data_IF_573994867603
#
_entry.id   IF_573994867603
#
_cell.length_a   1.000
_cell.length_b   1.000
_cell.length_c   1.000
_cell.angle_alpha   90.00
_cell.angle_beta   90.00
_cell.angle_gamma   90.00
#
_symmetry.space_group_name_H-M   'P 1'
#
loop_
_entity.id
_entity.type
_entity.pdbx_description
1 polymer ?
#
# COMPACT_ATOMS: atom_id res chain seq x y z
N UNK A 1 29.03 9.12 -24.42
CA UNK A 1 29.06 10.17 -23.05
C UNK A 1 29.15 11.10 -23.58
N UNK A 2 28.09 12.02 -22.81
CA UNK A 2 28.10 13.54 -24.04
C UNK A 2 28.69 14.48 -22.37
N UNK A 3 29.55 15.40 -22.72
CA UNK A 3 30.06 16.01 -21.61
C UNK A 3 29.12 17.39 -21.46
N UNK A 4 28.89 18.03 -20.43
CA UNK A 4 28.23 19.71 -20.69
C UNK A 4 29.27 20.10 -19.26
N UNK A 5 29.63 21.54 -19.63
CA UNK A 5 30.22 22.07 -18.88
C UNK A 5 29.06 23.69 -18.37
N UNK A 6 29.73 23.57 -17.25
CA UNK A 6 29.05 24.64 -16.24
C UNK A 6 29.97 25.46 -15.61
N UNK A 7 29.56 26.98 -15.15
CA UNK A 7 30.23 27.76 -14.62
C UNK A 7 29.67 27.57 -13.12
N UNK A 8 28.52 26.94 -13.08
CA UNK A 8 27.57 26.68 -11.54
C UNK A 8 26.79 25.60 -11.96
N UNK A 9 26.94 24.97 -11.21
CA UNK A 9 25.83 23.74 -11.04
C UNK A 9 25.05 23.42 -9.80
N UNK A 10 23.47 23.37 -9.75
CA UNK A 10 22.79 23.29 -8.89
C UNK A 10 22.27 21.72 -9.02
N UNK A 11 22.43 20.54 -8.22
CA UNK A 11 21.80 19.44 -7.99
C UNK A 11 20.18 19.80 -7.42
N UNK A 12 19.40 19.31 -7.92
CA UNK A 12 17.67 19.12 -7.21
C UNK A 12 16.95 18.07 -8.07
N UNK A 13 17.95 16.87 -8.05
CA UNK A 13 17.65 14.99 -8.76
C UNK A 13 16.51 14.90 -7.74
N UNK A 14 16.46 15.19 -6.21
CA UNK A 14 15.19 14.27 -5.45
C UNK A 14 15.36 13.21 -4.84
N UNK A 15 14.95 12.33 -4.65
CA UNK A 15 15.44 11.18 -3.71
C UNK A 15 14.51 10.13 -4.67
N UNK A 16 14.87 8.74 -4.48
CA UNK A 16 13.80 7.90 -4.71
C UNK A 16 13.40 6.75 -3.67
N UNK A 17 12.58 6.21 -3.78
CA UNK A 17 12.05 5.15 -3.05
C UNK A 17 12.83 4.18 -2.84
N UNK A 18 12.94 4.23 -0.82
CA UNK A 18 14.00 2.84 -0.82
C UNK A 18 13.15 1.69 -0.39
N UNK A 19 13.60 0.69 -0.64
CA UNK A 19 13.45 -0.85 -0.59
C UNK A 19 13.99 -1.05 1.29
N UNK A 20 14.65 -0.48 1.50
CA UNK A 20 15.22 -1.07 2.90
C UNK A 20 15.71 -2.41 2.35
N UNK A 21 16.31 -2.55 1.45
CA UNK A 21 16.94 -3.92 0.89
C UNK A 21 16.30 -5.25 1.17
N UNK A 22 14.37 -5.01 1.33
CA UNK A 22 13.48 -6.00 1.99
C UNK A 22 13.45 -7.06 0.28
N UNK A 23 13.85 -8.08 0.39
CA UNK A 23 13.45 -8.79 -0.93
C UNK A 23 11.80 -8.74 -1.66
N UNK A 24 11.59 -8.66 -2.78
CA UNK A 24 10.41 -8.57 -3.49
C UNK A 24 9.98 -7.30 -3.42
N UNK A 25 10.25 -6.37 -2.59
CA UNK A 25 9.61 -4.73 -2.43
C UNK A 25 9.96 -4.21 -3.98
N UNK A 26 10.98 -4.65 -4.85
CA UNK A 26 11.01 -4.39 -5.90
C UNK A 26 10.56 -4.39 -7.09
N UNK A 27 10.33 -5.51 -6.88
CA UNK A 27 9.19 -6.94 -7.96
C UNK A 27 7.79 -6.70 -8.02
N UNK A 28 7.23 -6.56 -6.12
CA UNK A 28 5.53 -6.54 -6.81
C UNK A 28 4.92 -5.28 -6.18
N UNK A 29 5.84 -4.54 -5.33
CA UNK A 29 5.51 -3.14 -4.43
C UNK A 29 5.12 -2.02 -5.36
N UNK A 30 4.17 -1.59 -5.50
CA UNK A 30 3.79 -0.53 -6.02
C UNK A 30 4.10 0.91 -5.13
N UNK A 31 5.11 1.32 -5.70
CA UNK A 31 5.61 3.06 -4.83
C UNK A 31 4.34 3.83 -5.52
N UNK A 32 4.67 4.87 -4.88
CA UNK A 32 3.66 6.32 -4.97
C UNK A 32 4.55 7.34 -4.73
N UNK A 33 5.31 7.74 -5.93
CA UNK A 33 5.91 8.93 -5.97
C UNK A 33 5.23 9.90 -7.20
N UNK A 34 5.77 9.03 -8.57
CA UNK A 34 5.07 10.02 -9.86
C UNK A 34 3.58 10.01 -10.41
N UNK A 35 3.56 10.69 -11.25
CA UNK A 35 2.27 10.09 -11.58
C UNK A 35 1.67 9.02 -12.29
N UNK A 36 3.08 8.51 -13.08
CA UNK A 36 2.81 6.75 -13.53
C UNK A 36 2.55 6.02 -12.12
N UNK A 37 2.98 6.49 -11.15
CA UNK A 37 2.73 5.24 -10.18
C UNK A 37 1.43 5.44 -9.77
N UNK A 38 0.71 6.50 -9.80
CA UNK A 38 -0.48 6.86 -9.21
C UNK A 38 -1.55 5.61 -10.63
N UNK A 39 -1.31 6.21 -11.67
CA UNK A 39 -1.69 5.28 -12.76
C UNK A 39 -1.75 3.80 -12.50
N UNK A 40 -0.70 3.57 -12.35
CA UNK A 40 -0.68 1.76 -11.82
C UNK A 40 -1.02 1.28 -10.24
N UNK A 41 -1.17 2.49 -9.51
CA UNK A 41 -2.06 1.61 -8.27
C UNK A 41 -3.63 1.65 -8.40
N UNK A 42 -3.94 2.48 -9.38
CA UNK A 42 -5.55 2.95 -9.74
C UNK A 42 -5.84 1.70 -10.70
N UNK A 43 -4.86 1.08 -11.98
CA UNK A 43 -4.97 0.09 -12.56
C UNK A 43 -5.31 -1.05 -11.82
N UNK A 44 -4.26 -1.23 -10.38
CA UNK A 44 -4.12 -2.68 -10.14
C UNK A 44 -5.40 -2.67 -9.44
N UNK A 45 -6.10 -1.69 -8.53
CA UNK A 45 -6.94 -1.86 -7.78
C UNK A 45 -8.38 -2.44 -8.96
N UNK A 46 -8.69 -1.99 -10.01
CA UNK A 46 -9.73 -2.40 -10.88
C UNK A 46 -9.04 -3.66 -11.33
N UNK A 47 -8.34 -4.13 -11.61
CA UNK A 47 -7.77 -5.64 -11.71
C UNK A 47 -8.13 -6.03 -10.69
N UNK A 48 -7.99 -6.38 -9.13
CA UNK A 48 -8.14 -7.00 -8.27
C UNK A 48 -9.89 -6.97 -8.09
N UNK A 49 -10.25 -5.88 -8.42
CA UNK A 49 -11.83 -6.17 -8.85
C UNK A 49 -12.96 -6.44 -9.30
N UNK A 50 -11.92 -6.67 -10.80
CA UNK A 50 -12.14 -7.38 -11.48
C UNK A 50 -12.22 -9.21 -11.76
N UNK A 51 -11.23 -8.98 -10.98
CA UNK A 51 -10.47 -10.78 -10.88
C UNK A 51 -11.53 -11.04 -9.78
N UNK A 52 -11.97 -10.26 -8.46
CA UNK A 52 -12.49 -10.30 -7.62
C UNK A 52 -14.15 -11.24 -8.08
N UNK A 53 -14.40 -10.53 -8.81
CA UNK A 53 -15.66 -10.69 -9.31
C UNK A 53 -16.21 -12.03 -10.50
N UNK A 54 -15.27 -12.53 -10.89
CA UNK A 54 -15.35 -13.43 -11.49
C UNK A 54 -16.29 -14.75 -11.20
N UNK A 55 -16.72 -15.50 -11.65
CA UNK A 55 -17.63 -16.83 -11.06
C UNK A 55 -17.02 -17.58 -10.02
N UNK A 56 -15.78 -18.22 -10.92
CA UNK A 56 -14.79 -18.80 -10.55
C UNK A 56 -14.05 -18.60 -9.17
N UNK A 57 -13.97 -17.45 -8.75
CA UNK A 57 -13.01 -17.08 -7.42
C UNK A 57 -13.84 -17.41 -6.41
N UNK A 58 -13.29 -17.96 -5.32
CA UNK A 58 -13.93 -18.84 -3.78
C UNK A 58 -14.01 -16.80 -3.43
N UNK A 59 -14.88 -17.03 -2.07
CA UNK A 59 -14.73 -15.97 -0.98
C UNK A 59 -13.36 -16.13 -0.33
N UNK A 60 -12.52 -16.95 -0.45
CA UNK A 60 -11.14 -16.41 0.38
C UNK A 60 -10.08 -15.80 -0.17
N UNK A 61 -10.54 -16.19 -1.46
CA UNK A 61 -9.29 -15.74 -3.11
C UNK A 61 -9.71 -14.65 -3.19
N UNK A 62 -11.09 -13.99 -3.35
CA UNK A 62 -11.51 -12.81 -3.47
C UNK A 62 -10.98 -11.75 -2.04
N UNK A 63 -11.20 -12.59 -0.79
CA UNK A 63 -10.82 -11.75 0.37
C UNK A 63 -9.44 -11.28 0.14
N UNK A 64 -8.44 -12.32 -0.51
CA UNK A 64 -7.08 -11.87 -0.29
C UNK A 64 -6.90 -11.30 -1.70
N UNK A 65 -7.40 -11.03 -2.95
CA UNK A 65 -7.72 -10.13 -4.01
C UNK A 65 -8.04 -9.16 -3.46
N UNK A 66 -8.81 -8.54 -2.46
CA UNK A 66 -9.29 -7.19 -2.00
C UNK A 66 -9.20 -7.11 -0.73
N UNK A 67 -7.54 -7.49 -0.35
CA UNK A 67 -6.99 -6.57 0.83
C UNK A 67 -5.93 -6.13 0.08
N UNK A 68 -6.07 -4.72 0.75
CA UNK A 68 -5.24 -3.40 0.33
C UNK A 68 -4.10 -3.21 1.19
N UNK A 69 -2.70 -3.70 1.14
CA UNK A 69 -1.80 -3.77 2.26
C UNK A 69 -1.30 -2.41 1.69
N UNK A 70 -0.63 -1.13 2.70
CA UNK A 70 -0.36 -0.07 2.41
C UNK A 70 1.24 -0.17 3.86
N UNK A 71 2.16 0.10 3.15
CA UNK A 71 3.44 0.28 3.67
C UNK A 71 3.48 1.78 3.85
N UNK A 72 2.71 2.66 4.87
CA UNK A 72 2.88 4.20 4.79
C UNK A 72 2.45 4.75 3.91
N UNK A 73 1.28 6.05 4.61
CA UNK A 73 0.52 6.46 3.91
C UNK A 73 -0.71 6.08 4.02
N UNK A 74 -2.05 6.89 4.02
CA UNK A 74 -3.09 6.31 3.85
C UNK A 74 -3.91 5.82 2.48
N UNK A 75 -5.01 5.69 2.09
CA UNK A 75 -5.26 5.87 0.25
C UNK A 75 -6.45 6.38 0.52
N UNK A 76 -6.74 5.86 -1.40
CA UNK A 76 -7.65 6.55 -1.89
C UNK A 76 -8.53 5.77 -2.50
N UNK A 77 -9.44 5.03 -1.93
CA UNK A 77 -10.30 3.42 -2.32
C UNK A 77 -11.85 4.28 -2.35
N UNK A 78 -12.11 5.20 -1.51
CA UNK A 78 -14.00 5.42 -1.78
C UNK A 78 -14.02 5.24 -3.35
N UNK A 79 -13.64 5.57 -3.92
CA UNK A 79 -14.58 5.48 -5.81
C UNK A 79 -14.92 4.58 -6.35
N UNK A 80 -14.14 3.29 -5.67
CA UNK A 80 -14.44 2.08 -6.75
C UNK A 80 -15.22 1.41 -5.87
N UNK A 81 -15.60 1.37 -4.53
CA UNK A 81 -16.49 0.89 -4.26
C UNK A 81 -17.60 0.68 -4.29
N UNK A 82 -18.26 2.19 -5.22
CA UNK A 82 -19.22 1.87 -5.71
C UNK A 82 -19.96 1.64 -7.08
N UNK A 83 -18.65 0.98 -7.71
CA UNK A 83 -18.85 -0.05 -8.94
C UNK A 83 -19.07 -1.18 -8.90
N UNK A 84 -18.52 -2.03 -7.70
CA UNK A 84 -18.50 -3.15 -6.97
C UNK A 84 -19.27 -3.14 -6.08
N UNK A 85 -20.37 -3.29 -5.57
CA UNK A 85 -21.30 -3.06 -4.59
C UNK A 85 -21.61 -4.31 -3.53
N UNK A 86 -21.08 -5.31 -4.39
CA UNK A 86 -21.60 -6.61 -4.13
C UNK A 86 -19.95 -7.36 -3.44
N UNK A 87 -19.01 -6.91 -3.73
CA UNK A 87 -18.01 -6.56 -3.36
C UNK A 87 -17.39 -6.16 -2.22
N UNK A 88 -17.99 -4.90 -2.07
CA UNK A 88 -17.48 -3.68 -0.99
C UNK A 88 -17.29 -4.36 0.54
N UNK A 89 -17.61 -5.37 1.03
CA UNK A 89 -17.99 -6.16 2.24
C UNK A 89 -17.12 -6.97 2.33
N UNK A 90 -16.02 -7.39 1.38
CA UNK A 90 -14.70 -7.82 1.50
C UNK A 90 -13.43 -7.50 1.18
N UNK A 91 -13.93 -6.02 0.87
CA UNK A 91 -12.59 -5.18 1.10
C UNK A 91 -12.20 -4.61 2.22
N UNK A 92 -10.39 -5.19 2.36
CA UNK A 92 -10.08 -4.96 3.78
C UNK A 92 -8.82 -4.22 3.37
N UNK A 93 -8.48 -3.45 4.34
CA UNK A 93 -7.28 -2.59 4.17
C UNK A 93 -6.25 -2.53 4.96
N UNK A 94 -4.83 -3.10 5.51
CA UNK A 94 -4.09 -2.56 6.60
C UNK A 94 -2.60 -1.90 6.41
N UNK A 95 -2.66 -1.08 6.87
CA UNK A 95 -1.58 0.25 6.84
C UNK A 95 -0.75 -0.68 7.89
N UNK A 96 0.38 -1.21 7.41
CA UNK A 96 1.58 -1.58 7.88
C UNK A 96 2.75 -0.34 8.64
N UNK A 97 3.05 -0.67 9.20
CA UNK A 97 4.46 0.89 9.67
C UNK A 97 5.55 -0.41 10.79
N UNK A 98 6.69 -0.21 10.44
CA UNK A 98 7.64 -0.70 11.54
C UNK A 98 7.54 0.01 12.42
N UNK A 99 7.28 1.32 12.67
CA UNK A 99 6.93 1.80 13.65
C UNK A 99 6.15 2.14 14.96
N UNK A 100 6.13 1.80 16.29
CA UNK A 100 5.38 1.49 17.32
C UNK A 100 3.71 2.77 17.29
N UNK A 101 4.14 3.49 16.66
CA UNK A 101 3.41 4.53 16.43
C UNK A 101 3.12 5.01 14.90
N UNK A 102 1.74 5.34 14.23
CA UNK A 102 1.95 6.06 12.75
C UNK A 102 2.11 7.52 13.06
N UNK A 103 2.37 8.48 12.14
CA UNK A 103 2.39 9.84 12.35
C UNK A 103 3.10 10.46 13.62
N UNK A 104 4.31 9.72 13.90
CA UNK A 104 5.53 9.90 15.38
C UNK A 104 5.72 11.79 15.38
N UNK A 105 5.46 12.36 14.10
CA UNK A 105 6.23 13.41 13.95
C UNK A 105 4.88 14.58 14.48
N UNK A 106 3.69 14.14 14.38
CA UNK A 106 2.49 15.18 15.17
C UNK A 106 2.34 14.50 16.73
N UNK A 107 1.68 15.70 17.41
CA UNK A 107 1.22 15.78 18.93
C UNK A 107 0.02 14.73 18.35
N UNK A 108 0.09 13.62 20.13
CA UNK A 108 -0.74 12.63 20.22
C UNK A 108 -2.46 13.08 20.29
N UNK A 109 -3.03 14.09 20.77
CA UNK A 109 -4.43 14.40 20.14
C UNK A 109 -4.51 14.49 18.60
N UNK A 110 -3.55 14.64 17.71
CA UNK A 110 -3.44 14.61 16.13
C UNK A 110 -3.34 13.56 15.80
N UNK A 111 -2.59 12.28 16.45
CA UNK A 111 -2.59 10.95 16.58
C UNK A 111 -3.45 10.21 16.60
N UNK A 112 -4.53 10.25 17.42
CA UNK A 112 -5.74 9.98 18.27
C UNK A 112 -6.83 10.17 16.63
N UNK A 113 -6.56 11.37 16.64
CA UNK A 113 -7.98 11.28 15.56
C UNK A 113 -7.87 11.30 14.47
N UNK A 114 -6.34 10.83 13.64
CA UNK A 114 -6.34 10.51 12.42
C UNK A 114 -6.39 8.81 12.53
N UNK A 115 -6.24 7.87 14.02
CA UNK A 115 -6.60 6.23 14.19
C UNK A 115 -7.79 6.77 14.35
N UNK A 116 -8.64 7.21 14.77
CA UNK A 116 -9.57 7.54 15.30
C UNK A 116 -10.35 7.36 13.75
N UNK A 117 -10.15 8.41 12.82
CA UNK A 117 -10.76 8.52 11.79
C UNK A 117 -10.63 7.27 10.71
N UNK A 118 -9.28 6.86 10.63
CA UNK A 118 -8.82 5.71 9.83
C UNK A 118 -9.87 4.49 10.31
N UNK A 119 -9.52 3.95 11.77
CA UNK A 119 -10.93 3.17 12.02
C UNK A 119 -12.29 3.36 11.71
N UNK A 120 -12.52 4.59 11.71
CA UNK A 120 -14.15 4.86 11.10
C UNK A 120 -14.26 4.63 9.81
N UNK A 121 -13.45 4.50 9.00
CA UNK A 121 -13.40 4.11 7.01
C UNK A 121 -13.37 2.66 7.60
N UNK A 122 -13.01 2.15 8.41
CA UNK A 122 -12.73 0.04 8.09
C UNK A 122 -11.41 0.12 8.05
N UNK A 123 -10.48 1.22 7.64
CA UNK A 123 -9.03 0.63 8.00
C UNK A 123 -7.96 0.29 8.97
N UNK A 124 -7.64 -1.14 8.71
CA UNK A 124 -6.57 -1.28 9.72
C UNK A 124 -5.23 -0.75 10.29
N UNK A 125 -4.64 -1.15 11.08
CA UNK A 125 -3.30 -0.31 11.59
C UNK A 125 -2.83 -1.23 12.33
N UNK A 126 -1.40 -1.71 11.81
CA UNK A 126 -0.84 -2.81 12.47
C UNK A 126 0.60 -1.97 12.39
N UNK A 127 1.31 -1.35 13.42
CA UNK A 127 2.05 -0.51 13.93
C UNK A 127 3.30 -1.93 14.48
N UNK A 128 4.60 -1.61 14.65
CA UNK A 128 5.82 -2.72 15.10
C UNK A 128 5.48 -4.00 14.00
N UNK A 129 5.28 -3.45 12.65
CA UNK A 129 4.99 -4.84 12.02
C UNK A 129 6.29 -4.79 10.96
N UNK A 130 7.38 -5.52 10.76
CA UNK A 130 8.31 -5.29 10.06
C UNK A 130 8.32 -6.16 9.18
N UNK A 131 8.00 -5.88 7.87
CA UNK A 131 7.95 -6.84 6.38
C UNK A 131 9.24 -7.10 6.48
N UNK A 132 9.50 -8.73 6.68
CA UNK A 132 10.47 -9.10 6.10
C UNK A 132 10.78 -9.75 4.61
N UNK A 133 9.81 -9.68 3.51
CA UNK A 133 10.03 -10.07 2.15
C UNK A 133 8.98 -10.45 1.55
N UNK A 134 8.35 -9.67 0.45
CA UNK A 134 7.18 -9.82 -0.53
C UNK A 134 7.48 -11.07 -1.46
N UNK A 135 5.93 -11.28 -1.99
CA UNK A 135 6.10 -12.16 -2.53
C UNK A 135 4.67 -12.06 -3.84
N UNK A 136 4.53 -12.54 -4.75
CA UNK A 136 3.15 -12.15 -5.65
C UNK A 136 2.10 -12.05 -5.20
N UNK A 137 1.65 -12.69 -4.39
CA UNK A 137 0.04 -12.75 -3.54
C UNK A 137 0.48 -12.58 -2.07
N UNK A 138 1.66 -12.64 -1.21
CA UNK A 138 1.63 -12.43 -0.23
C UNK A 138 2.62 -11.96 0.82
N UNK A 139 2.52 -11.11 1.70
CA UNK A 139 3.46 -10.52 3.22
C UNK A 139 3.87 -11.70 3.30
N UNK A 140 5.07 -11.45 3.93
CA UNK A 140 5.60 -12.42 5.44
C UNK A 140 6.21 -11.07 6.35
N UNK A 141 5.76 -10.41 6.96
CA UNK A 141 5.80 -10.16 8.19
C UNK A 141 6.15 -10.57 9.56
N UNK A 142 7.10 -10.29 10.42
CA UNK A 142 7.66 -10.71 11.79
C UNK A 142 6.03 -11.11 12.75
N UNK A 143 6.45 -11.93 13.46
CA UNK A 143 4.73 -12.55 14.09
C UNK A 143 3.56 -12.36 13.52
N UNK A 144 3.20 -11.75 12.38
CA UNK A 144 1.75 -12.52 11.68
C UNK A 144 2.08 -13.48 10.95
N UNK A 145 3.03 -13.66 10.45
CA UNK A 145 3.29 -14.35 9.34
C UNK A 145 3.19 -14.39 7.73
N UNK A 146 2.05 -14.63 6.77
CA UNK A 146 1.97 -15.21 5.48
C UNK A 146 0.30 -14.06 5.65
N UNK A 147 0.47 -13.16 5.23
CA UNK A 147 -0.47 -12.11 4.61
C UNK A 147 -0.82 -12.07 3.19
N UNK A 148 -2.06 -12.64 2.62
CA UNK A 148 -2.63 -12.84 1.35
C UNK A 148 -2.47 -11.31 1.14
N UNK A 149 -2.37 -10.49 -0.27
CA UNK A 149 -2.62 -9.05 -0.81
C UNK A 149 -2.91 -8.92 -1.85
N UNK A 150 -3.92 -8.44 -2.71
CA UNK A 150 -4.33 -7.63 -4.25
C UNK A 150 -3.17 -7.02 -4.35
N UNK A 151 -2.81 -5.60 -3.83
CA UNK A 151 -2.32 -4.74 -3.96
C UNK A 151 -1.63 -4.50 -2.70
N UNK A 152 0.02 -4.11 -2.63
CA UNK A 152 1.24 -3.68 -2.34
C UNK A 152 1.35 -2.61 -2.29
#
# INVERSE_FOLDING_TARGET
KFDIQYDTLVVAVGANSNTFGIPGVGDYALFLKDISDARKIRQRVIECFEHASQPNVTKEEAAGLLHFAVVGGGPTVEDLARLYPNLINSVTMTVYDIAPQILGSFDQSLRDYAIKKFTRKGIHIRTGARVETVKERHLIINDIGEVPYGML
#
